data_IF_791911750800
#
_entry.id   IF_791911750800
#
_cell.length_a   1.000
_cell.length_b   1.000
_cell.length_c   1.000
_cell.angle_alpha   90.00
_cell.angle_beta   90.00
_cell.angle_gamma   90.00
#
_symmetry.space_group_name_H-M   'P 1'
#
loop_
_entity.id
_entity.type
_entity.pdbx_description
1 polymer ?
#
# COMPACT_ATOMS: atom_id res chain seq x y z
N UNK A 1 15.38 -45.21 -18.44
CA UNK A 1 13.97 -45.33 -18.05
C UNK A 1 13.34 -44.21 -17.61
N UNK A 2 13.13 -42.97 -18.20
CA UNK A 2 12.92 -41.45 -17.65
C UNK A 2 11.37 -41.22 -19.23
N UNK A 3 10.81 -40.97 -18.69
CA UNK A 3 9.46 -40.88 -19.30
C UNK A 3 9.26 -38.94 -19.07
N UNK A 4 10.00 -38.65 -20.53
CA UNK A 4 9.25 -37.13 -20.77
C UNK A 4 8.01 -37.64 -21.55
N UNK A 5 6.80 -37.16 -20.95
CA UNK A 5 5.59 -36.29 -21.73
C UNK A 5 5.47 -34.88 -21.57
N UNK A 6 5.07 -34.41 -22.59
CA UNK A 6 4.35 -33.33 -22.85
C UNK A 6 5.15 -32.07 -22.09
N UNK A 7 5.19 -30.76 -23.13
CA UNK A 7 3.80 -30.44 -23.74
C UNK A 7 3.88 -29.30 -24.47
N UNK A 8 2.96 -29.61 -25.96
CA UNK A 8 2.77 -28.54 -26.94
C UNK A 8 2.60 -26.88 -26.51
N UNK A 9 3.91 -25.89 -26.75
CA UNK A 9 3.99 -24.69 -26.90
C UNK A 9 3.64 -24.14 -27.99
N UNK A 10 2.37 -23.36 -28.33
CA UNK A 10 2.44 -22.79 -29.31
C UNK A 10 0.50 -21.99 -29.09
N UNK A 11 0.78 -20.73 -29.10
CA UNK A 11 -0.13 -19.75 -29.88
C UNK A 11 0.20 -18.57 -29.86
N UNK A 12 0.58 -17.91 -30.68
CA UNK A 12 0.22 -16.59 -31.29
C UNK A 12 0.36 -15.33 -30.29
N UNK A 13 0.82 -14.62 -31.09
CA UNK A 13 1.43 -13.10 -30.42
C UNK A 13 1.20 -12.67 -32.39
N UNK A 14 0.11 -11.48 -32.46
CA UNK A 14 -0.29 -10.51 -33.29
C UNK A 14 -1.29 -9.87 -33.01
N UNK A 15 -1.55 -8.69 -32.24
CA UNK A 15 -2.49 -7.64 -32.99
C UNK A 15 -2.12 -6.62 -32.19
N UNK A 16 -1.18 -5.74 -33.47
CA UNK A 16 -0.75 -4.14 -33.18
C UNK A 16 -2.24 -3.37 -33.89
N UNK A 17 -2.44 -2.40 -33.21
CA UNK A 17 -3.19 -1.38 -33.09
C UNK A 17 -2.80 -0.39 -33.36
N UNK A 18 -2.30 0.65 -33.62
CA UNK A 18 -1.82 1.82 -34.23
C UNK A 18 -3.02 2.28 -34.69
N UNK A 19 -3.84 3.48 -34.19
CA UNK A 19 -3.94 4.67 -34.13
C UNK A 19 -3.72 5.90 -33.47
N UNK A 20 -3.25 6.89 -34.31
CA UNK A 20 -3.21 7.88 -34.27
C UNK A 20 -3.61 9.03 -35.22
N UNK A 21 -4.73 9.35 -34.53
CA UNK A 21 -5.52 10.67 -35.32
C UNK A 21 -6.75 10.87 -35.12
N UNK A 22 -6.92 12.50 -34.25
CA UNK A 22 -8.00 13.59 -34.46
C UNK A 22 -9.42 13.40 -33.82
N UNK A 23 -9.07 14.06 -32.79
CA UNK A 23 -10.01 14.78 -32.17
C UNK A 23 -11.74 14.51 -32.33
N UNK A 24 -11.75 14.17 -30.78
CA UNK A 24 -13.27 14.29 -30.44
C UNK A 24 -13.53 14.31 -28.69
N UNK A 25 -13.65 15.87 -28.63
CA UNK A 25 -14.15 15.81 -26.99
C UNK A 25 -15.23 15.25 -26.50
N UNK A 26 -15.05 14.54 -25.62
CA UNK A 26 -15.75 14.22 -24.34
C UNK A 26 -14.95 13.79 -23.11
N UNK A 27 -14.11 14.42 -22.56
CA UNK A 27 -15.14 14.47 -21.20
C UNK A 27 -15.13 13.29 -20.99
N UNK A 28 -13.95 12.17 -20.63
CA UNK A 28 -13.95 11.36 -19.12
C UNK A 28 -13.36 11.92 -17.66
N UNK A 29 -14.39 12.09 -17.23
CA UNK A 29 -14.01 12.88 -15.98
C UNK A 29 -13.53 12.03 -15.07
N UNK A 30 -12.04 12.36 -14.85
CA UNK A 30 -11.71 12.07 -13.59
C UNK A 30 -12.21 12.98 -12.55
N UNK A 31 -12.71 12.46 -12.02
CA UNK A 31 -13.53 13.29 -10.90
C UNK A 31 -12.46 13.49 -9.99
N UNK A 32 -12.76 14.84 -9.86
CA UNK A 32 -11.70 15.87 -8.63
C UNK A 32 -11.52 15.05 -7.22
N UNK A 33 -10.97 14.17 -7.32
CA UNK A 33 -9.94 14.30 -5.51
C UNK A 33 -9.03 13.45 -5.77
N UNK A 34 -7.69 13.93 -5.86
CA UNK A 34 -6.39 12.69 -5.95
C UNK A 34 -5.92 12.59 -4.48
N UNK A 35 -7.21 13.02 -3.43
CA UNK A 35 -7.07 12.44 -2.27
C UNK A 35 -7.73 10.65 -1.86
N UNK A 36 -6.54 9.84 -0.98
CA UNK A 36 -6.34 8.85 -0.59
C UNK A 36 -7.89 8.75 0.94
N UNK A 37 -8.83 7.80 0.83
CA UNK A 37 -9.97 7.67 1.89
C UNK A 37 -8.93 7.11 3.41
N UNK A 38 -9.38 7.53 4.46
CA UNK A 38 -8.54 7.66 5.98
C UNK A 38 -8.85 6.27 5.93
N UNK A 39 -8.62 4.96 5.14
CA UNK A 39 -8.76 3.66 5.67
C UNK A 39 -7.42 3.10 5.33
N UNK A 40 -6.91 1.51 6.37
CA UNK A 40 -5.98 1.36 5.66
C UNK A 40 -6.26 0.57 4.37
N UNK A 41 -6.96 -0.25 4.44
CA UNK A 41 -6.93 -0.63 2.60
C UNK A 41 -7.05 0.20 1.56
N UNK A 42 -7.39 0.90 1.64
CA UNK A 42 -7.01 2.28 0.76
C UNK A 42 -5.47 2.87 0.89
N UNK A 43 -4.79 2.99 1.70
CA UNK A 43 -3.41 2.83 2.07
C UNK A 43 -2.45 1.42 1.47
N UNK A 44 -2.86 0.81 1.44
CA UNK A 44 -2.66 -0.78 1.18
C UNK A 44 -2.69 -1.01 -0.11
N UNK A 45 -3.81 -0.62 -1.14
CA UNK A 45 -4.12 -0.87 -2.56
C UNK A 45 -3.26 0.40 -3.11
N UNK A 46 -3.03 1.62 -2.17
CA UNK A 46 -2.31 2.60 -3.43
C UNK A 46 -0.81 1.89 -3.12
N UNK A 47 -0.35 1.39 -2.24
CA UNK A 47 0.91 0.92 -2.00
C UNK A 47 1.11 -0.08 -2.76
N UNK A 48 0.19 -0.85 -3.45
CA UNK A 48 0.05 -2.17 -4.29
C UNK A 48 0.60 -3.24 -2.77
N UNK A 49 0.20 -3.26 -2.16
CA UNK A 49 0.37 -4.26 -0.72
C UNK A 49 -0.21 -5.28 -0.66
N UNK A 50 0.32 -6.79 -0.90
CA UNK A 50 -0.95 -8.20 -0.69
C UNK A 50 -0.23 -8.72 0.61
N UNK A 51 -0.99 -10.25 0.13
CA UNK A 51 -1.03 -10.61 1.73
C UNK A 51 -1.82 -10.39 3.13
N UNK A 52 -3.19 -10.05 2.80
CA UNK A 52 -3.54 -9.10 4.08
C UNK A 52 -3.77 -10.08 5.23
N UNK A 53 -3.16 -9.83 6.78
CA UNK A 53 -3.97 -10.65 7.68
C UNK A 53 -3.93 -9.90 9.01
N UNK A 54 -4.67 -10.29 9.47
CA UNK A 54 -5.03 -9.60 11.52
C UNK A 54 -3.68 -9.01 11.99
N UNK A 55 -4.01 -8.64 12.74
CA UNK A 55 -2.87 -7.80 13.63
C UNK A 55 -3.33 -6.94 15.25
N UNK A 56 -2.82 -7.34 16.30
CA UNK A 56 -3.28 -7.45 17.60
C UNK A 56 -3.17 -5.68 17.87
N UNK A 57 -3.65 -4.71 16.91
CA UNK A 57 -3.25 -3.52 16.78
C UNK A 57 -4.02 -2.52 18.12
N UNK A 58 -4.97 -3.25 19.10
CA UNK A 58 -5.26 -2.69 20.67
C UNK A 58 -4.68 -2.63 20.93
N UNK A 59 -3.67 -3.35 21.64
CA UNK A 59 -2.59 -3.38 22.67
C UNK A 59 -1.40 -2.22 22.22
N UNK A 60 -1.24 -1.88 21.18
CA UNK A 60 -0.96 -0.50 20.67
C UNK A 60 -1.79 0.76 20.56
N UNK A 61 -3.08 0.44 21.41
CA UNK A 61 -3.84 1.89 21.10
C UNK A 61 -4.09 2.73 19.38
N UNK A 62 -3.76 1.56 18.35
CA UNK A 62 -4.33 2.03 17.38
C UNK A 62 -5.84 1.74 17.16
N UNK A 63 -6.78 2.26 16.32
CA UNK A 63 -7.69 2.33 15.62
C UNK A 63 -8.28 1.50 14.97
N UNK A 64 -7.18 1.03 14.27
CA UNK A 64 -6.84 -0.01 13.03
C UNK A 64 -5.75 -0.35 13.06
N UNK A 65 -5.50 -1.49 12.53
CA UNK A 65 -4.26 -2.31 12.17
C UNK A 65 -4.14 -3.91 11.57
N UNK A 66 -3.59 -3.59 10.34
CA UNK A 66 -2.98 -4.81 9.13
C UNK A 66 -1.87 -5.30 9.15
N UNK A 67 -1.63 -6.41 8.84
CA UNK A 67 -0.08 -6.69 8.15
C UNK A 67 -0.34 -7.32 6.49
N UNK A 68 1.03 -6.75 5.77
CA UNK A 68 0.91 -7.51 4.68
C UNK A 68 2.30 -8.02 3.85
N UNK A 69 1.91 -8.18 3.08
CA UNK A 69 3.30 -8.90 2.15
C UNK A 69 3.89 -10.22 3.68
N UNK A 70 3.62 -11.01 3.54
CA UNK A 70 3.67 -12.19 4.81
C UNK A 70 4.32 -11.91 6.09
N UNK A 71 3.65 -11.09 6.44
CA UNK A 71 3.99 -10.35 7.54
C UNK A 71 5.21 -9.01 8.03
N UNK A 72 5.51 -8.65 6.67
CA UNK A 72 6.96 -8.06 6.70
C UNK A 72 6.54 -6.48 7.00
N UNK A 73 5.16 -6.42 6.64
CA UNK A 73 4.95 -4.62 6.54
C UNK A 73 3.68 -4.58 7.19
N UNK A 74 3.61 -3.91 8.23
CA UNK A 74 2.54 -3.15 9.34
C UNK A 74 2.15 -2.31 8.72
N UNK A 75 0.75 -2.06 8.18
CA UNK A 75 0.01 -0.91 9.00
C UNK A 75 -0.97 -0.43 9.98
N UNK A 76 -0.83 0.75 10.47
CA UNK A 76 -1.76 1.17 11.78
C UNK A 76 -2.18 2.29 11.18
N UNK A 77 -3.67 2.66 12.09
CA UNK A 77 -4.34 3.71 12.14
C UNK A 77 -4.35 4.16 13.30
N UNK A 78 -4.15 5.48 13.74
CA UNK A 78 -4.23 6.00 14.89
C UNK A 78 -4.94 6.95 15.49
N UNK A 79 -5.44 7.69 16.28
CA UNK A 79 -5.66 9.18 16.42
C UNK A 79 -4.82 9.78 16.02
N UNK A 80 -4.75 11.32 15.41
CA UNK A 80 -3.82 11.86 14.69
C UNK A 80 -3.36 13.03 15.66
N UNK A 81 -4.45 12.71 17.41
CA UNK A 81 -4.11 13.79 18.43
C UNK A 81 -3.51 12.86 19.76
N UNK A 82 -3.73 11.57 19.68
CA UNK A 82 -2.98 10.95 20.32
C UNK A 82 -1.97 11.13 21.13
N UNK A 83 -1.53 10.75 22.20
CA UNK A 83 -0.36 10.99 22.98
C UNK A 83 0.59 9.75 22.15
N UNK A 84 0.32 8.37 22.26
CA UNK A 84 0.59 7.54 21.08
C UNK A 84 1.44 7.82 20.03
N UNK A 85 0.32 8.25 18.92
CA UNK A 85 1.10 8.80 17.66
C UNK A 85 2.08 9.73 17.50
N UNK A 86 2.25 10.86 18.81
CA UNK A 86 2.87 11.58 18.88
C UNK A 86 4.28 11.22 19.16
N UNK A 87 4.13 10.35 19.83
CA UNK A 87 5.49 9.93 20.59
C UNK A 87 6.07 9.07 19.18
N UNK A 88 5.28 8.45 18.49
CA UNK A 88 5.79 7.42 17.21
C UNK A 88 5.78 8.61 16.24
N UNK A 89 5.51 9.76 16.16
CA UNK A 89 6.31 10.55 15.38
C UNK A 89 8.17 11.05 15.80
N UNK A 90 7.73 11.41 16.64
CA UNK A 90 9.09 11.33 18.02
C UNK A 90 10.13 10.41 17.86
N UNK A 91 10.01 8.84 17.08
CA UNK A 91 10.56 7.68 17.33
C UNK A 91 10.44 7.33 18.73
N UNK A 92 9.73 7.35 19.78
CA UNK A 92 9.70 7.01 21.02
C UNK A 92 8.38 6.15 21.41
N UNK A 93 7.57 5.75 20.69
CA UNK A 93 6.29 4.90 20.61
C UNK A 93 7.04 3.90 21.06
N UNK A 94 6.01 2.81 21.00
CA UNK A 94 6.24 1.74 21.97
C UNK A 94 6.44 0.93 20.46
N UNK A 95 6.28 1.27 19.00
CA UNK A 95 6.73 0.09 18.04
C UNK A 95 7.73 1.06 17.32
N UNK A 96 8.46 0.79 16.02
CA UNK A 96 9.21 1.22 15.74
C UNK A 96 8.96 1.66 14.14
N UNK A 97 8.31 3.21 14.38
CA UNK A 97 7.90 3.66 12.97
C UNK A 97 8.37 3.94 11.48
N UNK A 98 8.46 3.30 10.50
CA UNK A 98 9.38 3.80 9.41
C UNK A 98 8.95 4.93 8.50
N UNK A 99 7.31 5.25 9.18
CA UNK A 99 6.85 6.32 8.40
C UNK A 99 5.93 7.16 8.92
N UNK A 100 5.26 8.08 9.70
CA UNK A 100 3.85 8.63 9.69
C UNK A 100 3.41 9.49 8.89
N UNK A 101 2.12 9.14 8.70
CA UNK A 101 1.47 9.90 7.68
C UNK A 101 -0.18 10.53 8.31
N UNK A 102 -1.03 11.44 8.18
CA UNK A 102 -2.68 11.36 8.83
C UNK A 102 -2.72 10.20 10.01
N UNK A 103 -2.18 9.68 10.98
CA UNK A 103 -2.41 9.29 11.89
C UNK A 103 -2.06 7.74 11.25
N UNK A 104 -1.51 7.68 10.10
CA UNK A 104 -1.14 6.33 9.64
C UNK A 104 0.18 6.61 10.14
N UNK A 105 0.89 5.02 10.58
CA UNK A 105 1.80 4.52 10.70
C UNK A 105 2.47 3.09 9.84
N UNK A 106 3.36 3.31 8.92
CA UNK A 106 3.99 2.04 8.14
C UNK A 106 5.33 1.25 9.01
N UNK A 107 5.06 0.45 8.92
CA UNK A 107 6.27 -0.57 10.09
C UNK A 107 6.71 -1.59 9.10
N UNK A 108 8.28 -1.55 9.33
CA UNK A 108 8.74 -2.95 8.81
C UNK A 108 8.98 -3.72 9.61
N UNK A 109 8.48 -5.08 9.56
CA UNK A 109 8.75 -5.62 11.10
C UNK A 109 10.39 -6.46 11.08
N UNK A 110 10.95 -6.86 9.67
CA UNK A 110 11.82 -7.44 9.69
C UNK A 110 13.01 -6.20 9.42
N UNK A 111 12.62 -5.14 9.39
CA UNK A 111 13.94 -3.69 9.81
C UNK A 111 14.40 -3.56 8.29
N UNK A 112 13.69 -4.92 7.72
CA UNK A 112 14.39 -3.82 5.79
C UNK A 112 13.79 -3.04 5.27
N UNK A 113 14.01 -1.85 5.55
CA UNK A 113 13.30 -0.34 5.03
C UNK A 113 13.36 -0.45 3.48
N UNK A 114 12.34 -0.49 2.90
CA UNK A 114 12.16 -0.21 1.57
C UNK A 114 11.47 1.33 1.66
N UNK A 115 12.82 2.31 0.84
CA UNK A 115 12.88 3.66 1.38
C UNK A 115 11.99 4.57 0.20
N UNK A 116 11.90 3.62 -1.05
CA UNK A 116 10.65 4.13 -2.14
C UNK A 116 9.21 3.79 -1.79
N UNK A 117 8.87 2.74 -1.07
CA UNK A 117 7.55 3.04 -0.17
C UNK A 117 7.48 3.73 1.02
N UNK A 118 8.27 3.90 1.63
CA UNK A 118 8.66 4.79 2.35
C UNK A 118 8.09 6.39 1.98
N UNK A 119 8.77 6.94 1.07
CA UNK A 119 8.29 8.05 -0.19
C UNK A 119 6.89 7.98 -0.45
N UNK A 120 6.81 6.88 -0.81
CA UNK A 120 4.95 6.72 -1.20
C UNK A 120 4.33 7.03 -0.37
N UNK A 121 4.71 6.32 0.31
CA UNK A 121 3.33 6.34 1.96
C UNK A 121 3.42 7.91 2.46
N UNK A 122 4.17 8.56 2.48
CA UNK A 122 4.82 9.81 2.62
C UNK A 122 4.16 11.13 1.95
N UNK A 123 3.69 10.86 0.56
CA UNK A 123 3.51 11.87 -0.36
C UNK A 123 1.62 11.39 -0.48
N UNK A 124 0.97 10.42 0.16
CA UNK A 124 -0.21 9.88 0.11
C UNK A 124 -0.74 11.41 0.80
N UNK A 125 -1.83 12.18 -0.18
CA UNK A 125 -2.59 13.28 0.51
C UNK A 125 -4.01 12.46 0.51
N UNK A 126 -4.81 12.66 2.09
CA UNK A 126 -6.31 12.07 2.74
C UNK A 126 -6.76 12.83 2.69
N UNK A 127 -8.32 12.43 2.38
CA UNK A 127 -10.24 13.12 2.21
C UNK A 127 -10.24 13.71 3.57
#
# INVERSE_FOLDING_TARGET
MKKLFSVLLTLIICVSVVSCGTNSKTSGEASKDDKLEKKISAVAKHLELKDESDVEYQMIHAKDGKSYNDGNIELYYYDENSDDYKDLKDGKGFIDAAATNNGFVLRFVDNKKDEKLIEKFKKIQFK
#
